data_IF_868495759785
#
_entry.id   IF_868495759785
#
_cell.length_a   1.000
_cell.length_b   1.000
_cell.length_c   1.000
_cell.angle_alpha   90.00
_cell.angle_beta   90.00
_cell.angle_gamma   90.00
#
_symmetry.space_group_name_H-M   'P 1'
#
loop_
_entity.id
_entity.type
_entity.pdbx_description
1 polymer ?
#
# COMPACT_ATOMS: atom_id res chain seq x y z
N UNK A 1 2.51 -5.01 -20.61
CA UNK A 1 1.83 -5.56 -19.66
C UNK A 1 3.20 -6.13 -18.98
N UNK A 2 3.02 -6.17 -17.93
CA UNK A 2 4.17 -7.04 -17.25
C UNK A 2 3.18 -8.07 -16.84
N UNK A 3 4.38 -9.53 -17.23
CA UNK A 3 3.26 -10.97 -16.95
C UNK A 3 3.87 -11.44 -15.26
N UNK A 4 2.81 -11.39 -14.70
CA UNK A 4 3.60 -12.04 -13.23
C UNK A 4 2.79 -12.91 -13.31
N UNK A 5 3.61 -14.17 -13.38
CA UNK A 5 3.37 -15.62 -13.31
C UNK A 5 2.26 -16.06 -11.63
N UNK A 6 1.29 -16.43 -12.33
CA UNK A 6 0.51 -16.75 -11.13
C UNK A 6 0.68 -17.39 -9.91
N UNK A 7 1.89 -18.24 -10.12
CA UNK A 7 2.43 -18.74 -8.97
C UNK A 7 3.47 -17.84 -7.71
N UNK A 8 3.57 -16.72 -7.92
CA UNK A 8 4.13 -15.88 -7.55
C UNK A 8 3.13 -14.83 -6.86
N UNK A 9 2.10 -14.26 -6.96
CA UNK A 9 1.20 -13.63 -7.42
C UNK A 9 0.83 -13.58 -5.42
N UNK A 10 0.52 -14.86 -4.89
CA UNK A 10 0.28 -14.40 -3.47
C UNK A 10 1.75 -14.27 -2.81
N UNK A 11 2.69 -14.68 -2.75
CA UNK A 11 3.60 -14.43 -1.92
C UNK A 11 4.02 -12.54 -2.46
N UNK A 12 3.70 -11.75 -3.60
CA UNK A 12 3.96 -10.87 -3.92
C UNK A 12 3.08 -9.81 -3.00
N UNK A 13 1.61 -10.03 -3.00
CA UNK A 13 0.29 -9.74 -2.08
C UNK A 13 1.05 -9.85 -0.86
N UNK A 14 1.87 -10.94 -0.11
CA UNK A 14 2.21 -10.77 1.41
C UNK A 14 3.35 -10.20 1.87
N UNK A 15 4.56 -9.90 0.37
CA UNK A 15 5.42 -8.80 0.73
C UNK A 15 5.03 -7.71 0.78
N UNK A 16 4.08 -7.05 -0.06
CA UNK A 16 3.05 -5.80 -0.44
C UNK A 16 2.60 -5.14 1.38
N UNK A 17 1.98 -6.10 1.88
CA UNK A 17 1.32 -5.94 2.73
C UNK A 17 2.59 -6.09 3.69
N UNK A 18 3.42 -6.84 3.89
CA UNK A 18 4.13 -6.71 5.37
C UNK A 18 5.42 -5.32 4.72
N UNK A 19 5.39 -4.88 3.80
CA UNK A 19 6.09 -3.49 3.40
C UNK A 19 5.38 -1.96 3.76
N UNK A 20 3.83 -2.35 3.61
CA UNK A 20 2.55 -1.67 4.16
C UNK A 20 3.17 -1.66 5.31
N UNK A 21 3.11 -2.43 6.59
CA UNK A 21 2.86 -2.65 8.02
C UNK A 21 4.53 -2.09 7.87
N UNK A 22 5.45 -2.57 7.68
CA UNK A 22 6.58 -1.50 8.14
C UNK A 22 6.36 -0.28 7.81
N UNK A 23 6.14 0.31 6.98
CA UNK A 23 6.30 1.77 6.51
C UNK A 23 5.08 2.27 7.50
N UNK A 24 3.93 1.83 8.17
CA UNK A 24 3.05 2.30 8.76
C UNK A 24 3.97 2.74 10.42
N UNK A 25 5.03 1.27 11.04
CA UNK A 25 5.33 1.50 12.44
C UNK A 25 6.63 2.67 11.79
N UNK A 26 7.13 2.85 10.70
CA UNK A 26 8.04 4.28 10.59
C UNK A 26 7.11 5.72 10.84
N UNK A 27 6.21 5.59 10.09
CA UNK A 27 5.30 6.39 10.12
C UNK A 27 4.50 6.91 11.54
N UNK A 28 4.81 6.04 12.43
CA UNK A 28 4.05 6.20 14.00
C UNK A 28 4.95 6.87 14.62
N UNK A 29 6.26 6.24 14.49
CA UNK A 29 7.34 7.35 15.58
C UNK A 29 8.01 8.17 14.73
N UNK A 30 7.00 8.69 13.88
CA UNK A 30 7.00 10.10 13.41
C UNK A 30 5.98 10.86 13.31
N UNK A 31 4.66 10.30 14.09
CA UNK A 31 3.40 10.96 14.35
C UNK A 31 3.48 11.97 15.75
N UNK A 32 2.52 13.15 15.57
CA UNK A 32 2.74 14.20 16.16
C UNK A 32 4.19 14.92 16.40
N UNK A 33 5.01 14.77 15.47
CA UNK A 33 6.24 15.42 15.26
C UNK A 33 6.10 16.56 13.33
N UNK A 34 7.00 17.11 13.60
CA UNK A 34 7.45 18.30 12.51
C UNK A 34 6.74 17.39 11.26
N UNK A 35 6.60 18.10 9.90
CA UNK A 35 5.97 17.71 8.54
C UNK A 35 7.59 17.86 7.89
N UNK A 36 8.22 17.11 8.55
CA UNK A 36 10.11 16.67 7.72
C UNK A 36 9.83 15.97 6.32
N UNK A 37 11.13 16.17 5.66
CA UNK A 37 11.03 15.40 4.24
C UNK A 37 11.12 14.34 4.25
N UNK A 38 11.68 13.68 5.49
CA UNK A 38 11.59 12.24 6.27
C UNK A 38 10.26 11.33 5.74
N UNK A 39 9.14 12.18 6.92
CA UNK A 39 7.76 11.51 6.88
C UNK A 39 7.05 12.00 5.70
N UNK A 40 7.54 13.27 4.89
CA UNK A 40 6.97 13.12 3.44
C UNK A 40 7.47 12.06 2.76
N UNK A 41 8.72 11.59 2.25
CA UNK A 41 8.94 10.59 1.99
C UNK A 41 8.15 9.32 1.72
N UNK A 42 8.55 8.73 3.32
CA UNK A 42 7.84 7.86 4.18
C UNK A 42 6.23 7.88 3.69
N UNK A 43 5.72 8.57 3.43
CA UNK A 43 3.98 9.02 3.43
C UNK A 43 4.25 8.72 1.60
N UNK A 44 4.83 8.82 0.95
CA UNK A 44 4.98 9.01 -0.59
C UNK A 44 4.79 7.45 -0.76
N UNK A 45 6.22 6.76 -0.18
CA UNK A 45 6.27 5.54 -0.04
C UNK A 45 4.79 4.16 -0.15
N UNK A 46 4.53 4.92 0.82
CA UNK A 46 3.05 4.39 1.33
C UNK A 46 2.20 4.08 0.66
N UNK A 47 2.18 5.14 0.03
CA UNK A 47 1.13 5.83 -1.28
C UNK A 47 1.20 4.73 -2.14
N UNK A 48 2.84 4.71 -2.72
CA UNK A 48 3.04 4.40 -4.11
C UNK A 48 2.69 2.63 -3.55
N UNK A 49 3.16 2.05 -2.44
CA UNK A 49 3.03 1.01 -2.20
C UNK A 49 1.29 0.13 -2.13
N UNK A 50 0.58 0.83 -1.84
CA UNK A 50 -0.74 1.17 -1.64
C UNK A 50 -1.33 1.09 -3.38
N UNK A 51 -0.88 2.09 -3.77
CA UNK A 51 -1.54 2.13 -5.36
C UNK A 51 -0.66 -0.04 -5.94
N UNK A 52 0.59 0.09 -5.51
CA UNK A 52 0.78 -1.37 -6.19
C UNK A 52 -0.28 -2.68 -5.63
N UNK A 53 -0.48 -2.26 -4.29
CA UNK A 53 -1.69 -3.36 -3.65
C UNK A 53 -2.92 -3.58 -4.32
N UNK A 54 -2.97 -2.35 -4.30
CA UNK A 54 -4.57 -1.88 -5.46
C UNK A 54 -4.89 -2.15 -7.06
N UNK A 55 -3.65 -2.73 -7.37
CA UNK A 55 -3.73 -2.77 -8.63
C UNK A 55 -3.52 -3.81 -8.92
N UNK A 56 -2.77 -4.89 -7.67
CA UNK A 56 -2.49 -6.14 -7.53
C UNK A 56 -3.88 -7.35 -7.25
N UNK A 57 -4.56 -6.27 -6.63
CA UNK A 57 -6.31 -6.80 -6.24
C UNK A 57 -6.96 -6.90 -7.36
N UNK A 58 -7.07 -5.82 -7.58
CA UNK A 58 -8.02 -5.41 -9.27
C UNK A 58 -7.12 -6.33 -10.28
N UNK A 59 -6.49 -7.12 -10.52
CA UNK A 59 -5.80 -8.29 -11.39
C UNK A 59 -6.74 -9.67 -10.79
N UNK A 60 -6.31 -9.57 -9.57
CA UNK A 60 -7.40 -10.66 -8.84
C UNK A 60 -9.05 -10.31 -9.43
N UNK A 61 -9.29 -9.84 -8.98
CA UNK A 61 -10.77 -9.53 -9.21
C UNK A 61 -11.45 -8.77 -10.38
N UNK A 62 -11.23 -9.72 -11.68
CA UNK A 62 -12.26 -8.88 -12.32
C UNK A 62 -13.91 -8.67 -12.06
N UNK A 63 -13.99 -8.05 -11.12
CA UNK A 63 -15.45 -8.38 -10.56
C UNK A 63 -15.72 -7.70 -9.38
N UNK A 64 -15.17 -7.26 -8.66
CA UNK A 64 -15.43 -6.44 -7.15
C UNK A 64 -14.96 -5.54 -7.18
N UNK A 65 -14.95 -3.80 -7.40
CA UNK A 65 -14.02 -3.07 -7.96
C UNK A 65 -15.20 -2.24 -6.86
N UNK A 66 -16.12 -2.50 -6.33
CA UNK A 66 -16.74 -1.39 -5.47
C UNK A 66 -16.77 -1.01 -3.94
N UNK A 67 -15.56 -1.72 -2.73
CA UNK A 67 -16.23 -1.72 -2.06
C UNK A 67 -15.04 -0.98 -1.54
N UNK A 68 -13.90 -1.07 -1.79
CA UNK A 68 -12.39 -0.96 -1.20
C UNK A 68 -12.36 0.67 -0.79
N UNK A 69 -12.99 1.62 -1.68
CA UNK A 69 -12.67 3.12 -1.37
C UNK A 69 -13.02 3.44 -0.38
N UNK A 70 -13.65 3.33 0.27
CA UNK A 70 -14.53 3.87 1.86
C UNK A 70 -13.79 3.59 2.73
N UNK A 71 -13.33 2.74 2.76
CA UNK A 71 -12.56 2.59 4.27
C UNK A 71 -11.06 3.02 4.94
N UNK A 72 -10.00 4.09 3.74
CA UNK A 72 -9.18 4.46 3.70
C UNK A 72 -8.78 5.80 3.87
N UNK A 73 -10.00 6.66 4.37
CA UNK A 73 -10.14 7.95 4.45
C UNK A 73 -9.20 8.24 6.40
N UNK A 74 -7.88 7.86 5.67
CA UNK A 74 -7.17 8.21 6.99
C UNK A 74 -6.38 10.12 6.45
N UNK A 75 -7.64 10.75 6.48
CA UNK A 75 -7.35 12.44 6.12
C UNK A 75 -6.12 12.68 7.65
N UNK A 76 -4.81 12.81 7.06
CA UNK A 76 -4.11 13.80 8.75
C UNK A 76 -4.49 14.88 8.61
#
# INVERSE_FOLDING_TARGET
>A
MIKIDSQYKALLLEALEDMMYKLSLQLDELKGGPLDQERKALTQKQTEVEKLHILFLSIRNKGAIDQCSACYDFKF
#
